data_IF_265315493390
#
_entry.id   IF_265315493390
#
_cell.length_a   1.000
_cell.length_b   1.000
_cell.length_c   1.000
_cell.angle_alpha   90.00
_cell.angle_beta   90.00
_cell.angle_gamma   90.00
#
_symmetry.space_group_name_H-M   'P 1'
#
loop_
_entity.id
_entity.type
_entity.pdbx_description
1 polymer ?
#
# COMPACT_ATOMS: atom_id res chain seq x y z
N UNK A 1 9.32 3.42 10.88
CA UNK A 1 9.21 1.93 10.38
C UNK A 1 7.79 1.41 11.42
N UNK A 2 7.19 0.78 10.31
CA UNK A 2 6.25 -0.10 11.03
C UNK A 2 6.08 -0.97 11.32
N UNK A 3 5.70 -1.51 12.55
CA UNK A 3 5.89 -2.81 13.34
C UNK A 3 4.51 -3.75 13.55
N UNK A 4 4.61 -5.02 13.49
CA UNK A 4 3.72 -5.85 14.10
C UNK A 4 4.10 -6.54 15.43
N UNK A 5 3.44 -7.19 16.30
CA UNK A 5 3.55 -7.50 17.29
C UNK A 5 2.59 -8.59 17.60
N UNK A 6 2.63 -9.92 16.55
CA UNK A 6 1.64 -11.12 17.12
C UNK A 6 2.37 -12.23 17.54
N UNK A 7 3.62 -12.60 17.44
CA UNK A 7 4.06 -13.58 18.87
C UNK A 7 5.82 -12.70 19.06
N UNK A 8 6.16 -12.20 18.30
CA UNK A 8 7.61 -11.33 18.50
C UNK A 8 7.24 -10.25 17.70
N UNK A 9 8.21 -8.95 18.20
CA UNK A 9 8.28 -7.89 17.47
C UNK A 9 8.84 -7.87 16.28
N UNK A 10 8.27 -7.82 15.24
CA UNK A 10 8.91 -7.35 13.68
C UNK A 10 8.66 -6.18 13.03
N UNK A 11 9.53 -5.87 12.16
CA UNK A 11 9.39 -4.76 11.75
C UNK A 11 9.54 -4.85 10.06
N UNK A 12 8.66 -3.88 9.22
CA UNK A 12 8.47 -3.97 7.88
C UNK A 12 9.45 -2.97 7.44
N UNK A 13 10.13 -3.84 6.56
CA UNK A 13 10.77 -3.03 5.07
C UNK A 13 9.68 -3.30 3.72
N UNK A 14 9.57 -2.05 3.64
CA UNK A 14 8.48 -2.04 2.03
C UNK A 14 9.62 -1.33 1.29
N UNK A 15 8.73 -1.89 -0.19
CA UNK A 15 9.46 -0.95 -1.50
C UNK A 15 8.66 0.25 -2.10
N UNK A 16 9.35 0.76 -2.70
CA UNK A 16 8.92 1.96 -3.20
C UNK A 16 7.06 2.42 -3.43
N UNK A 17 6.38 1.45 -3.44
CA UNK A 17 5.06 1.51 -3.39
C UNK A 17 4.23 0.53 -2.52
N UNK A 18 4.98 0.56 -1.09
CA UNK A 18 4.54 0.41 -0.18
C UNK A 18 4.25 -1.50 0.04
N UNK A 19 4.42 -1.81 -0.44
CA UNK A 19 4.36 -3.38 -0.70
C UNK A 19 5.71 -3.85 0.15
N UNK A 20 4.50 -4.91 1.29
CA UNK A 20 6.00 -5.41 2.27
C UNK A 20 6.68 -6.52 1.69
N UNK A 21 8.00 -6.23 1.69
CA UNK A 21 9.13 -7.19 1.05
C UNK A 21 10.05 -7.85 2.21
N UNK A 22 10.11 -7.40 3.36
CA UNK A 22 10.76 -7.96 4.11
C UNK A 22 10.46 -7.86 5.80
N UNK A 23 10.16 -9.20 6.61
CA UNK A 23 9.81 -8.66 7.93
C UNK A 23 11.47 -9.35 8.85
N UNK A 24 12.56 -7.84 9.50
CA UNK A 24 13.01 -8.14 10.60
C UNK A 24 12.77 -8.22 11.83
N UNK A 25 13.39 -8.71 12.62
CA UNK A 25 13.20 -8.83 14.13
C UNK A 25 13.96 -7.71 14.82
N UNK A 26 14.03 -7.62 15.90
CA UNK A 26 15.14 -6.35 16.66
C UNK A 26 16.33 -6.41 16.83
N UNK A 27 16.97 -7.38 16.17
CA UNK A 27 18.55 -7.37 16.07
C UNK A 27 18.26 -7.07 14.28
N UNK A 28 17.49 -6.96 13.59
CA UNK A 28 17.92 -6.08 11.95
C UNK A 28 18.09 -7.59 11.23
N UNK A 29 17.74 -8.50 11.86
CA UNK A 29 17.63 -10.11 10.80
C UNK A 29 16.82 -10.11 10.36
N UNK A 30 16.54 -10.87 8.81
CA UNK A 30 15.63 -11.18 8.02
C UNK A 30 15.04 -12.28 8.49
N UNK A 31 13.50 -11.77 8.88
CA UNK A 31 13.02 -13.99 9.19
C UNK A 31 11.92 -14.07 7.85
N UNK A 32 11.58 -13.04 6.70
CA UNK A 32 10.51 -13.14 6.25
C UNK A 32 10.98 -12.54 5.21
N UNK A 33 10.49 -12.80 3.72
CA UNK A 33 10.98 -12.36 2.59
C UNK A 33 9.83 -12.70 1.54
N UNK A 34 8.92 -11.31 0.42
CA UNK A 34 8.07 -11.91 0.43
C UNK A 34 8.43 -10.85 -1.30
N UNK A 35 8.04 -11.96 -2.43
CA UNK A 35 8.45 -11.17 -3.90
C UNK A 35 7.65 -11.18 -4.40
N UNK A 36 6.97 -10.08 -5.20
CA UNK A 36 5.47 -10.47 -5.87
C UNK A 36 5.96 -10.05 -7.53
N UNK A 37 5.29 -9.73 -8.61
CA UNK A 37 4.70 -9.73 -9.54
C UNK A 37 3.86 -8.07 -10.11
N UNK A 38 3.79 -7.54 -10.94
CA UNK A 38 3.68 -5.93 -11.00
C UNK A 38 2.10 -6.28 -10.31
N UNK A 39 1.42 -6.80 -10.34
CA UNK A 39 -0.04 -6.54 -9.88
C UNK A 39 0.25 -7.30 -8.62
N UNK A 40 0.69 -7.92 -8.15
CA UNK A 40 0.94 -8.81 -6.74
C UNK A 40 0.60 -10.11 -6.36
N UNK A 41 0.70 -10.63 -7.14
CA UNK A 41 1.11 -12.28 -7.00
C UNK A 41 2.05 -12.41 -6.08
N UNK A 42 2.04 -12.92 -5.38
CA UNK A 42 3.23 -13.72 -4.95
C UNK A 42 3.69 -14.49 -5.62
N UNK A 43 4.87 -14.38 -5.80
CA UNK A 43 6.33 -15.59 -6.57
C UNK A 43 6.68 -16.05 -5.68
N UNK A 44 6.98 -15.72 -4.94
CA UNK A 44 8.23 -16.67 -3.42
C UNK A 44 8.41 -15.55 -2.05
N UNK A 45 7.93 -16.14 -1.39
CA UNK A 45 8.00 -16.17 -0.22
C UNK A 45 8.65 -17.07 0.81
N UNK A 46 9.53 -16.46 2.07
CA UNK A 46 9.94 -17.26 3.50
C UNK A 46 9.40 -16.90 4.55
N UNK A 47 10.00 -17.72 5.61
CA UNK A 47 9.39 -17.50 7.14
C UNK A 47 8.51 -18.27 7.14
N UNK A 48 7.74 -17.97 8.73
CA UNK A 48 6.31 -18.27 9.26
C UNK A 48 5.89 -17.56 9.79
N UNK A 49 5.98 -16.02 9.90
CA UNK A 49 5.54 -14.75 10.82
C UNK A 49 3.91 -14.50 10.08
N UNK A 50 2.82 -15.13 10.41
CA UNK A 50 1.81 -14.29 10.16
C UNK A 50 1.54 -12.98 9.74
N UNK A 51 0.82 -12.52 8.22
CA UNK A 51 1.20 -11.12 7.95
C UNK A 51 0.24 -10.66 6.91
N UNK A 52 -0.85 -10.93 7.42
CA UNK A 52 -2.05 -10.11 6.41
C UNK A 52 -1.41 -8.42 5.27
N UNK A 53 -0.46 -8.35 6.10
CA UNK A 53 -0.56 -6.72 4.72
C UNK A 53 0.84 -6.74 4.14
N UNK A 54 0.30 -6.85 2.50
CA UNK A 54 1.39 -7.20 1.68
C UNK A 54 1.52 -6.56 0.48
N UNK A 55 0.82 -6.74 -0.59
CA UNK A 55 1.09 -5.75 -1.51
C UNK A 55 0.47 -4.86 -1.52
N UNK A 56 1.34 -3.34 -1.71
CA UNK A 56 0.87 -1.83 -1.81
C UNK A 56 0.40 -1.68 -0.61
N UNK A 57 0.71 -2.70 1.07
CA UNK A 57 0.46 -2.67 1.89
C UNK A 57 -1.22 -2.56 2.67
N UNK A 58 -1.99 -3.30 1.48
CA UNK A 58 -3.21 -3.54 1.14
C UNK A 58 -3.47 -5.29 2.18
N UNK A 59 -4.58 -5.69 2.67
CA UNK A 59 -4.86 -6.35 3.55
C UNK A 59 -5.08 -7.46 2.46
N UNK A 60 -4.21 -8.59 2.41
CA UNK A 60 -5.01 -9.91 2.40
C UNK A 60 -5.74 -10.66 2.71
N UNK A 61 -6.57 -11.47 2.32
CA UNK A 61 -7.62 -12.37 2.68
C UNK A 61 -7.45 -13.43 2.27
N UNK A 62 -6.85 -14.35 3.18
CA UNK A 62 -6.64 -15.62 2.69
C UNK A 62 -7.52 -16.72 2.28
N UNK A 63 -8.82 -16.46 3.43
CA UNK A 63 -9.90 -17.28 2.64
C UNK A 63 -10.88 -16.79 1.47
N UNK A 64 -10.88 -15.40 1.08
CA UNK A 64 -10.99 -15.10 -0.11
C UNK A 64 -10.40 -15.39 -1.76
N UNK A 65 -9.19 -15.14 -1.21
CA UNK A 65 -8.13 -15.34 -1.87
C UNK A 65 -7.51 -13.78 -2.36
N UNK A 66 -7.83 -12.64 -1.90
CA UNK A 66 -7.94 -11.52 -2.78
C UNK A 66 -7.43 -10.49 -1.76
N UNK A 67 -6.62 -9.27 -1.82
CA UNK A 67 -6.68 -8.53 -1.44
C UNK A 67 -7.90 -7.40 -1.07
N UNK A 68 -8.18 -6.97 0.01
CA UNK A 68 -9.02 -5.79 0.04
C UNK A 68 -8.38 -4.22 0.24
N UNK A 69 -9.20 -3.79 -0.69
CA UNK A 69 -8.58 -2.33 -0.84
C UNK A 69 -9.89 -0.81 -0.63
N UNK A 70 -10.14 -1.63 1.09
CA UNK A 70 -11.25 -1.01 1.73
C UNK A 70 -12.20 -0.68 1.04
N UNK A 71 -12.98 -0.79 -0.16
CA UNK A 71 -14.44 -0.56 -1.36
C UNK A 71 -14.18 -1.81 -1.57
N UNK A 72 -13.30 -2.61 -2.24
CA UNK A 72 -13.41 -3.66 -3.31
C UNK A 72 -12.39 -4.59 -2.52
N UNK A 73 -12.73 -5.84 -3.05
CA UNK A 73 -11.87 -6.87 -2.98
C UNK A 73 -11.49 -6.76 -4.40
N UNK A 74 -9.65 -6.92 -4.51
CA UNK A 74 -9.09 -7.01 -5.65
C UNK A 74 -8.59 -8.36 -5.95
N UNK A 75 -8.47 -8.83 -7.34
CA UNK A 75 -8.10 -10.55 -7.61
C UNK A 75 -6.95 -9.94 -8.32
N UNK A 76 -5.52 -10.11 -7.66
CA UNK A 76 -4.57 -10.36 -8.11
C UNK A 76 -3.97 -11.11 -9.38
N UNK A 77 -4.68 -12.17 -9.43
CA UNK A 77 -4.70 -13.45 -10.83
C UNK A 77 -4.99 -12.60 -11.43
N UNK A 78 -6.00 -12.11 -11.88
CA UNK A 78 -7.01 -11.09 -13.22
C UNK A 78 -6.25 -10.01 -13.19
N UNK A 79 -5.37 -9.34 -12.13
CA UNK A 79 -5.31 -7.61 -12.16
C UNK A 79 -6.77 -6.98 -12.71
N UNK A 80 -7.79 -7.50 -11.65
CA UNK A 80 -9.25 -6.50 -11.31
C UNK A 80 -9.73 -6.51 -9.96
N UNK A 81 -10.44 -5.80 -10.21
CA UNK A 81 -11.40 -6.03 -9.05
C UNK A 81 -12.84 -6.68 -8.99
N UNK A 82 -12.67 -7.38 -7.86
CA UNK A 82 -14.33 -8.23 -8.23
C UNK A 82 -15.73 -7.47 -8.01
N UNK A 83 -15.35 -6.37 -7.89
CA UNK A 83 -16.87 -5.82 -7.81
C UNK A 83 -16.27 -5.06 -8.52
N UNK A 84 -17.53 -4.18 -9.25
CA UNK A 84 -18.46 -3.05 -9.72
C UNK A 84 -17.23 -1.53 -8.93
N UNK A 85 -16.78 -0.54 -10.08
CA UNK A 85 -16.49 0.79 -9.03
C UNK A 85 -17.88 1.16 -9.30
N UNK A 86 -17.94 1.93 -8.18
CA UNK A 86 -19.30 3.04 -7.97
C UNK A 86 -19.25 3.80 -8.73
N UNK A 87 -18.16 4.50 -8.62
CA UNK A 87 -17.31 5.77 -9.89
C UNK A 87 -18.27 5.31 -10.71
N UNK A 88 -18.73 5.98 -11.84
CA UNK A 88 -19.46 5.85 -13.13
C UNK A 88 -18.65 6.57 -14.48
N UNK A 89 -17.34 7.10 -13.98
CA UNK A 89 -15.76 7.51 -15.03
C UNK A 89 -16.34 8.71 -15.56
N UNK A 90 -15.56 9.33 -16.42
CA UNK A 90 -15.90 10.46 -16.91
C UNK A 90 -15.87 9.95 -18.95
N UNK A 91 -16.77 10.53 -18.99
CA UNK A 91 -16.65 10.17 -21.18
C UNK A 91 -15.61 10.51 -22.10
N UNK A 92 -14.83 11.71 -21.51
CA UNK A 92 -14.00 12.09 -22.15
C UNK A 92 -12.26 11.21 -21.19
N UNK A 93 -12.38 10.55 -20.21
CA UNK A 93 -11.16 9.51 -19.67
C UNK A 93 -11.90 8.38 -19.52
N UNK A 94 -11.96 7.58 -20.94
CA UNK A 94 -12.28 6.29 -21.63
C UNK A 94 -12.21 5.12 -20.18
N UNK A 95 -10.44 5.19 -20.24
CA UNK A 95 -10.05 3.99 -18.92
C UNK A 95 -10.95 3.95 -17.71
N UNK A 96 -11.43 5.34 -17.11
CA UNK A 96 -12.59 5.68 -16.22
C UNK A 96 -13.88 4.77 -16.07
N UNK A 97 -13.83 4.52 -17.54
CA UNK A 97 -15.25 3.97 -17.42
C UNK A 97 -15.30 2.65 -17.52
N UNK A 98 -13.93 1.33 -17.74
CA UNK A 98 -13.55 0.57 -17.24
C UNK A 98 -13.85 0.28 -15.87
N UNK A 99 -15.16 -0.16 -15.61
CA UNK A 99 -15.31 -0.32 -13.84
C UNK A 99 -14.52 -1.29 -12.95
N UNK A 100 -13.69 -2.28 -13.63
CA UNK A 100 -13.30 -3.69 -12.77
C UNK A 100 -11.65 -3.00 -12.79
N UNK A 101 -10.92 -2.18 -13.34
CA UNK A 101 -9.64 -1.49 -14.16
C UNK A 101 -9.20 -1.64 -12.23
N UNK A 102 -8.31 -2.40 -12.04
CA UNK A 102 -7.04 -2.15 -10.84
C UNK A 102 -6.06 -0.97 -11.77
N UNK A 103 -5.71 0.07 -10.74
CA UNK A 103 -4.57 1.48 -11.25
C UNK A 103 -4.48 1.16 -12.45
N UNK A 104 -5.48 1.70 -13.20
CA UNK A 104 -5.75 1.81 -14.59
C UNK A 104 -4.81 0.66 -15.00
N UNK A 105 -4.96 -0.55 -15.44
CA UNK A 105 -3.63 -1.19 -16.35
C UNK A 105 -2.12 -0.93 -16.02
N UNK A 106 -1.85 -0.70 -15.20
CA UNK A 106 -0.30 0.25 -15.21
C UNK A 106 -0.35 -0.11 -13.32
N UNK A 107 -0.12 -0.84 -12.82
CA UNK A 107 0.35 -1.18 -11.37
C UNK A 107 1.79 -0.97 -11.11
N UNK A 108 2.21 -1.12 -12.22
CA UNK A 108 4.11 -0.43 -11.99
C UNK A 108 4.57 0.91 -11.87
N UNK A 109 3.51 1.80 -12.12
CA UNK A 109 3.13 3.28 -12.29
C UNK A 109 2.81 3.67 -11.28
N UNK A 110 1.00 3.19 -11.26
CA UNK A 110 -0.04 3.68 -9.88
C UNK A 110 -0.51 2.34 -9.02
N UNK A 111 -1.09 2.72 -7.85
CA UNK A 111 -1.77 2.21 -7.21
C UNK A 111 -3.07 3.05 -7.13
N UNK A 112 -4.30 1.58 -6.40
CA UNK A 112 -5.40 1.96 -6.15
C UNK A 112 -5.76 1.75 -4.67
N UNK A 113 -5.32 3.27 -3.69
CA UNK A 113 -5.26 3.00 -2.14
C UNK A 113 -6.60 2.59 -1.65
N UNK A 114 -7.56 3.53 -2.18
CA UNK A 114 -8.92 3.81 -1.66
C UNK A 114 -10.32 2.41 -2.23
N UNK A 115 -9.39 1.46 -3.57
CA UNK A 115 -10.05 0.62 -4.16
C UNK A 115 -11.55 1.67 -5.09
N UNK A 116 -10.95 2.46 -5.31
CA UNK A 116 -12.05 3.81 -5.99
C UNK A 116 -10.97 4.62 -6.95
N UNK A 117 -9.94 5.26 -6.80
CA UNK A 117 -9.21 5.78 -7.01
C UNK A 117 -7.57 5.66 -7.68
N UNK A 118 -7.49 5.61 -8.88
CA UNK A 118 -6.08 5.24 -9.15
C UNK A 118 -5.22 6.39 -8.96
N UNK A 119 -3.69 6.22 -8.28
CA UNK A 119 -2.88 7.42 -8.23
C UNK A 119 -1.55 7.04 -8.46
N UNK A 120 -0.91 7.98 -8.73
CA UNK A 120 0.44 7.87 -9.11
C UNK A 120 1.44 7.02 -7.66
N UNK A 121 2.03 5.63 -7.86
CA UNK A 121 2.78 5.11 -7.28
C UNK A 121 3.46 6.08 -6.27
N UNK A 122 3.69 6.31 -5.31
CA UNK A 122 4.04 6.92 -3.52
C UNK A 122 5.48 6.42 -3.65
N UNK A 123 6.37 7.31 -4.55
CA UNK A 123 8.10 6.72 -4.53
C UNK A 123 8.26 7.06 -3.09
N UNK A 124 8.70 6.46 -2.03
CA UNK A 124 8.56 6.02 -1.06
C UNK A 124 9.85 7.16 -0.30
N UNK A 125 10.66 7.32 -1.37
CA UNK A 125 11.90 8.02 -0.99
C UNK A 125 11.45 9.32 -0.85
N UNK A 126 10.68 9.66 -1.99
CA UNK A 126 9.89 11.25 -2.11
C UNK A 126 8.83 11.83 -1.31
N UNK A 127 8.13 10.72 -1.17
CA UNK A 127 6.92 10.87 -0.31
C UNK A 127 7.52 11.57 1.08
N UNK A 128 8.15 10.87 1.81
CA UNK A 128 8.37 11.28 3.22
C UNK A 128 8.80 12.08 3.41
N UNK A 129 9.87 12.67 2.28
CA UNK A 129 10.69 14.65 2.69
C UNK A 129 9.73 15.71 2.34
N UNK A 130 8.33 15.51 1.55
CA UNK A 130 7.15 16.30 1.83
C UNK A 130 6.46 16.45 2.80
N UNK A 131 6.04 14.98 3.13
CA UNK A 131 5.11 14.92 4.66
C UNK A 131 6.20 15.54 5.85
N UNK A 132 7.34 15.03 5.85
CA UNK A 132 8.24 15.65 7.14
C UNK A 132 8.34 17.05 7.05
N UNK A 133 8.30 17.62 5.81
CA UNK A 133 8.32 19.01 6.21
C UNK A 133 7.49 19.92 6.43
N UNK A 134 6.19 19.39 6.00
CA UNK A 134 4.77 19.97 6.34
C UNK A 134 4.76 19.83 7.71
N UNK A 135 4.96 18.65 8.73
CA UNK A 135 4.52 18.59 9.89
C UNK A 135 5.79 19.55 10.31
N UNK A 136 7.00 19.89 10.00
CA UNK A 136 7.92 20.49 10.72
C UNK A 136 7.14 21.91 10.70
N UNK A 137 6.84 22.18 9.67
CA UNK A 137 6.00 23.70 9.26
C UNK A 137 5.20 23.68 10.30
N UNK A 138 4.49 22.96 10.28
CA UNK A 138 3.08 23.13 10.95
C UNK A 138 3.69 23.16 12.58
N UNK A 139 4.22 22.12 13.19
CA UNK A 139 4.80 21.80 14.39
C UNK A 139 5.45 23.70 15.26
N UNK A 140 6.41 23.64 14.57
CA UNK A 140 6.90 25.37 14.00
C UNK A 140 6.33 26.66 14.25
N UNK A 141 5.15 26.26 13.62
CA UNK A 141 3.76 27.29 13.37
C UNK A 141 3.54 27.42 15.10
N UNK A 142 3.15 26.35 15.66
CA UNK A 142 1.69 25.70 16.61
C UNK A 142 2.45 26.45 17.81
N UNK A 143 4.04 26.24 17.84
CA UNK A 143 4.87 26.29 19.16
C UNK A 143 5.22 28.05 19.44
N UNK A 144 5.17 28.87 18.00
CA UNK A 144 5.33 30.24 17.84
C UNK A 144 3.71 30.77 18.17
N UNK A 145 2.97 30.37 18.35
CA UNK A 145 1.53 30.75 18.60
C UNK A 145 1.54 30.29 19.92
N UNK A 146 1.70 29.87 20.52
CA UNK A 146 1.49 29.49 21.81
C UNK A 146 2.49 29.68 23.04
N UNK A 147 3.42 30.51 22.61
CA UNK A 147 4.91 31.29 23.39
C UNK A 147 4.55 32.96 23.16
N UNK A 148 3.76 33.28 22.75
CA UNK A 148 3.66 34.94 22.67
C UNK A 148 2.07 34.81 23.69
N UNK A 149 2.32 34.81 24.69
CA UNK A 149 1.51 35.76 25.98
C UNK A 149 3.05 36.54 27.15
#
# INVERSE_FOLDING_TARGET
MIAQNRDDLSYYLYDGQLSSRQLVNSSGAVTDSYDYDAFGNLLNSSGSTENDFLYTGEQFDPNAGFYYLRARYYDQASGRFTSVDPYTGRMHEPMTLRRYLYAGDNPVMMVDPSGMLTIAGLNVGNALRGVINRTYAKTTALYFQYHRH
#
